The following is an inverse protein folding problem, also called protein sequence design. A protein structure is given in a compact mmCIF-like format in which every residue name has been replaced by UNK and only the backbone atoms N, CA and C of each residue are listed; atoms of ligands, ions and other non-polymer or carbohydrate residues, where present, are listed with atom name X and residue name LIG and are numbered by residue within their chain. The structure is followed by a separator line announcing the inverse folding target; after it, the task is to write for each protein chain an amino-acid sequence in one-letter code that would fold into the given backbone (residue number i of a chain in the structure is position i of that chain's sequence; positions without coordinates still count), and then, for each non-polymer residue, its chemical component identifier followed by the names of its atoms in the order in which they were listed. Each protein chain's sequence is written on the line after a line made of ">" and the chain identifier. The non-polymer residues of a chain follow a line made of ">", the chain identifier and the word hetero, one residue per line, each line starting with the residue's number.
data_IF_886436224148
#
_entry.id   IF_886436224148
#
_cell.length_a   1.000
_cell.length_b   1.000
_cell.length_c   1.000
_cell.angle_alpha   90.00
_cell.angle_beta   90.00
_cell.angle_gamma   90.00
#
_symmetry.space_group_name_H-M   'P 1'
#
loop_
_entity.id
_entity.type
_entity.pdbx_description
1 polymer ?
#
# COMPACT_ATOMS: atom_id res chain seq x y z
N UNK A 1 27.29 -32.78 13.21
CA UNK A 1 27.03 -32.55 11.31
C UNK A 1 26.94 -30.91 11.21
N UNK A 2 28.18 -29.91 11.12
CA UNK A 2 28.30 -29.02 10.39
C UNK A 2 27.79 -28.91 9.06
N UNK A 3 25.85 -29.08 9.08
CA UNK A 3 25.51 -29.04 7.43
C UNK A 3 25.70 -27.80 6.70
N UNK A 4 26.83 -28.15 6.14
CA UNK A 4 27.14 -27.15 5.27
C UNK A 4 26.26 -26.61 3.68
N UNK A 5 25.29 -25.89 3.27
CA UNK A 5 24.60 -26.23 1.80
C UNK A 5 25.57 -25.56 0.79
N UNK A 6 26.04 -26.16 -0.03
CA UNK A 6 26.93 -25.99 -1.02
C UNK A 6 25.67 -24.95 -2.10
N UNK A 7 25.71 -23.59 -2.73
CA UNK A 7 25.57 -23.46 -3.52
C UNK A 7 26.34 -22.82 -4.94
N UNK A 8 25.55 -23.00 -6.26
CA UNK A 8 26.37 -22.68 -6.91
C UNK A 8 26.50 -20.31 -7.36
N UNK A 9 27.13 -20.45 -7.52
CA UNK A 9 27.57 -18.80 -7.98
C UNK A 9 28.05 -18.90 -8.95
N UNK A 10 27.07 -17.89 -10.39
CA UNK A 10 27.22 -17.97 -11.67
C UNK A 10 27.05 -16.38 -12.07
N UNK A 11 28.03 -15.88 -12.51
CA UNK A 11 28.18 -14.66 -13.21
C UNK A 11 28.77 -14.67 -14.70
N UNK A 12 27.89 -15.22 -15.47
CA UNK A 12 28.40 -15.14 -16.90
C UNK A 12 29.18 -16.34 -17.02
N UNK A 13 29.61 -16.73 -17.96
CA UNK A 13 31.09 -17.89 -17.72
C UNK A 13 31.69 -18.28 -16.30
N UNK A 14 31.62 -17.33 -15.49
CA UNK A 14 32.30 -17.72 -14.15
C UNK A 14 30.91 -18.43 -13.40
N UNK A 15 31.65 -19.52 -12.80
CA UNK A 15 31.01 -20.23 -11.76
C UNK A 15 31.86 -20.61 -10.40
N UNK A 16 31.10 -20.36 -9.37
CA UNK A 16 32.02 -20.82 -7.95
C UNK A 16 31.12 -21.36 -7.15
N UNK A 17 31.58 -22.60 -6.98
CA UNK A 17 30.81 -23.15 -5.37
C UNK A 17 31.33 -22.62 -4.07
N UNK A 18 30.16 -22.30 -3.51
CA UNK A 18 30.12 -21.11 -2.16
C UNK A 18 29.41 -22.28 -0.80
N UNK A 19 30.38 -22.66 -0.15
CA UNK A 19 29.53 -23.23 0.96
C UNK A 19 29.18 -21.76 1.93
N UNK A 20 27.67 -22.43 2.10
CA UNK A 20 26.91 -20.89 3.04
C UNK A 20 26.70 -22.20 4.11
N UNK A 21 26.59 -21.56 5.37
CA UNK A 21 26.05 -21.69 6.77
C UNK A 21 24.91 -20.71 7.11
N UNK A 22 23.98 -21.00 7.45
CA UNK A 22 22.61 -20.32 7.37
C UNK A 22 22.46 -20.18 9.09
N UNK A 23 23.11 -21.25 9.88
CA UNK A 23 23.22 -20.97 11.10
C UNK A 23 23.82 -19.85 11.52
N UNK A 24 25.04 -20.10 10.70
CA UNK A 24 26.69 -19.00 11.31
C UNK A 24 26.46 -17.71 10.59
N UNK A 25 25.04 -17.57 9.47
CA UNK A 25 24.87 -16.38 8.71
C UNK A 25 26.02 -16.04 8.10
N UNK A 26 27.31 -17.13 7.34
CA UNK A 26 28.40 -16.97 6.63
C UNK A 26 28.48 -17.63 5.51
N UNK A 27 29.55 -17.45 4.93
CA UNK A 27 29.92 -18.15 3.97
C UNK A 27 31.48 -18.54 3.77
N UNK A 28 31.77 -19.93 3.55
CA UNK A 28 32.86 -20.45 3.84
C UNK A 28 33.71 -20.67 2.68
N UNK A 29 34.42 -20.25 2.04
CA UNK A 29 35.99 -20.36 0.81
C UNK A 29 37.07 -20.91 1.07
N UNK A 30 37.32 -22.32 0.36
CA UNK A 30 38.94 -22.17 0.39
C UNK A 30 40.04 -21.22 -0.39
N UNK A 31 41.40 -21.17 -0.08
CA UNK A 31 42.18 -20.26 -1.03
C UNK A 31 42.40 -20.40 -2.02
N UNK A 32 41.82 -21.37 -2.62
CA UNK A 32 41.72 -21.67 -4.54
C UNK A 32 40.32 -20.99 -4.71
N UNK A 33 39.32 -20.94 -3.53
CA UNK A 33 38.16 -20.57 -4.34
C UNK A 33 38.10 -19.11 -4.21
N UNK A 34 38.90 -18.67 -3.54
CA UNK A 34 39.12 -16.58 -3.18
C UNK A 34 40.18 -16.44 -4.37
N UNK A 35 40.83 -16.86 -4.58
CA UNK A 35 42.01 -17.13 -5.94
C UNK A 35 40.96 -17.01 -6.92
N UNK A 36 40.42 -17.56 -7.06
CA UNK A 36 39.58 -17.78 -8.15
C UNK A 36 38.28 -16.80 -8.11
N UNK A 37 37.99 -16.36 -7.24
CA UNK A 37 37.08 -15.22 -6.91
C UNK A 37 37.06 -13.91 -7.49
N UNK A 38 38.45 -13.50 -7.11
CA UNK A 38 39.20 -12.30 -7.34
C UNK A 38 40.35 -12.82 -8.77
N UNK A 39 40.15 -13.67 -9.23
CA UNK A 39 40.92 -13.40 -10.54
C UNK A 39 42.40 -13.39 -10.31
N UNK A 40 43.13 -13.43 -9.06
CA UNK A 40 44.95 -13.26 -8.84
C UNK A 40 45.12 -14.91 -8.23
N UNK A 41 46.48 -15.25 -8.52
CA UNK A 41 47.27 -15.80 -8.14
C UNK A 41 46.65 -16.62 -6.05
N UNK A 42 46.78 -17.62 -6.39
CA UNK A 42 46.87 -18.40 -4.90
C UNK A 42 48.20 -17.89 -3.65
N UNK A 43 48.92 -17.62 -4.17
CA UNK A 43 50.22 -16.65 -3.56
C UNK A 43 50.04 -15.68 -2.92
N UNK A 44 49.68 -14.36 -3.87
CA UNK A 44 49.25 -13.04 -3.45
C UNK A 44 47.22 -13.43 -2.55
N UNK A 45 46.97 -14.30 -2.88
CA UNK A 45 45.62 -14.19 -1.72
C UNK A 45 46.17 -14.70 0.13
N UNK A 46 47.31 -15.86 0.04
CA UNK A 46 48.19 -16.26 0.98
C UNK A 46 48.74 -14.94 1.48
N UNK A 47 49.73 -14.54 1.05
CA UNK A 47 50.37 -12.69 1.34
C UNK A 47 48.70 -11.92 2.29
N UNK A 48 47.59 -11.77 1.39
CA UNK A 48 47.05 -10.54 1.99
C UNK A 48 45.99 -11.09 3.22
N UNK A 49 45.80 -12.78 3.04
CA UNK A 49 45.64 -13.42 4.02
C UNK A 49 46.66 -13.66 5.41
N UNK A 50 47.61 -13.22 5.19
CA UNK A 50 48.74 -13.08 6.57
C UNK A 50 48.90 -11.66 6.74
N UNK A 51 48.61 -11.10 5.89
CA UNK A 51 48.79 -9.62 6.16
C UNK A 51 47.55 -9.19 7.50
N UNK A 52 46.14 -9.77 7.50
CA UNK A 52 45.14 -9.28 7.75
C UNK A 52 45.18 -9.94 9.17
N UNK A 53 45.78 -11.00 9.44
CA UNK A 53 45.90 -11.90 10.91
C UNK A 53 47.35 -10.65 11.48
N UNK A 54 48.38 -10.53 10.61
CA UNK A 54 49.75 -10.08 11.27
C UNK A 54 49.56 -8.41 11.88
N UNK A 55 48.45 -7.62 11.11
CA UNK A 55 47.83 -6.64 11.09
C UNK A 55 46.79 -6.25 12.35
N UNK A 56 46.02 -7.74 12.90
CA UNK A 56 45.02 -7.98 13.47
C UNK A 56 43.85 -7.41 13.41
N UNK A 57 43.44 -7.03 12.25
CA UNK A 57 41.99 -6.91 11.78
C UNK A 57 40.88 -8.16 11.95
N UNK A 58 41.39 -9.06 11.61
CA UNK A 58 40.55 -10.53 12.35
C UNK A 58 41.55 -11.71 13.04
N UNK A 59 41.03 -12.40 13.50
CA UNK A 59 41.71 -13.65 14.45
C UNK A 59 41.29 -14.99 13.65
N UNK A 60 42.10 -15.56 13.26
CA UNK A 60 42.04 -16.83 13.02
C UNK A 60 41.04 -17.54 13.50
N UNK A 61 41.01 -17.62 14.85
CA UNK A 61 40.50 -18.70 15.77
C UNK A 61 38.69 -18.65 15.27
N UNK A 62 38.51 -17.53 14.97
CA UNK A 62 36.70 -17.20 14.53
C UNK A 62 36.78 -16.87 12.83
N UNK A 63 38.00 -16.87 12.32
CA UNK A 63 37.99 -16.57 10.78
C UNK A 63 38.20 -17.65 10.15
N UNK A 64 38.92 -18.92 10.42
CA UNK A 64 39.71 -20.07 10.00
C UNK A 64 38.73 -21.48 10.49
N UNK A 65 38.30 -22.02 9.65
CA UNK A 65 37.81 -23.31 9.52
C UNK A 65 38.53 -24.38 8.82
N UNK A 66 38.18 -25.80 9.36
CA UNK A 66 38.60 -26.69 8.62
C UNK A 66 37.77 -27.64 7.76
N UNK A 67 38.09 -27.84 6.57
CA UNK A 67 36.93 -28.50 5.70
C UNK A 67 37.11 -30.09 5.84
N UNK A 68 36.09 -30.90 6.05
CA UNK A 68 35.54 -32.15 6.49
C UNK A 68 35.92 -33.29 5.57
N UNK A 69 37.68 -33.26 4.98
CA UNK A 69 37.69 -34.64 4.51
C UNK A 69 38.68 -35.27 4.99
N UNK A 70 38.33 -37.04 5.07
CA UNK A 70 38.74 -38.04 5.74
C UNK A 70 39.68 -38.86 5.53
N UNK A 71 40.62 -38.23 4.21
CA UNK A 71 41.58 -39.08 3.87
C UNK A 71 42.43 -37.85 3.35
N UNK A 72 42.65 -36.65 3.54
CA UNK A 72 43.89 -35.89 3.46
C UNK A 72 43.69 -34.98 4.49
N UNK A 73 45.08 -34.14 4.10
CA UNK A 73 45.22 -33.04 5.11
C UNK A 73 43.75 -32.02 4.80
N UNK A 74 43.49 -31.69 5.83
CA UNK A 74 41.69 -30.65 5.87
C UNK A 74 42.31 -29.34 5.60
N UNK A 75 41.65 -28.86 4.11
CA UNK A 75 41.91 -27.45 3.56
C UNK A 75 41.28 -26.02 4.39
N UNK A 76 42.10 -25.30 4.70
CA UNK A 76 42.11 -23.94 5.20
C UNK A 76 40.71 -23.94 4.83
N UNK A 77 39.65 -23.15 5.89
CA UNK A 77 38.30 -22.51 5.05
C UNK A 77 38.03 -20.92 5.76
N UNK A 78 38.04 -20.21 4.89
CA UNK A 78 37.99 -18.76 5.33
C UNK A 78 36.43 -18.30 4.91
N UNK A 79 36.28 -17.34 6.33
CA UNK A 79 34.71 -16.90 6.38
C UNK A 79 34.48 -16.00 5.39
N UNK A 80 32.79 -15.27 5.26
CA UNK A 80 33.18 -14.05 4.62
C UNK A 80 33.82 -12.41 5.17
N UNK A 81 34.01 -12.59 6.92
CA UNK A 81 35.00 -11.55 7.08
C UNK A 81 36.20 -11.51 6.07
N UNK A 82 36.80 -12.44 5.67
CA UNK A 82 38.05 -12.96 5.47
C UNK A 82 38.16 -12.10 3.79
N UNK A 83 36.75 -13.30 3.32
CA UNK A 83 36.64 -12.91 2.34
C UNK A 83 36.38 -11.23 1.95
N UNK A 84 35.95 -10.83 2.65
CA UNK A 84 35.75 -9.13 2.49
C UNK A 84 37.14 -8.28 2.56
N UNK A 85 38.00 -8.78 3.29
CA UNK A 85 39.22 -7.84 3.71
C UNK A 85 39.62 -8.18 2.97
N UNK A 86 39.98 -9.10 2.44
CA UNK A 86 40.99 -9.68 0.79
C UNK A 86 40.14 -8.73 -0.40
N UNK A 87 39.11 -9.02 -0.56
CA UNK A 87 38.35 -8.35 -1.11
C UNK A 87 38.50 -6.26 -1.93
N UNK A 88 38.88 -6.16 -0.35
CA UNK A 88 39.46 -4.78 -0.34
C UNK A 88 40.80 -4.12 -0.88
N UNK A 89 41.37 -5.27 0.29
CA UNK A 89 43.19 -5.29 -0.54
C UNK A 89 43.21 -5.46 -2.36
N UNK A 90 42.40 -6.97 -2.86
CA UNK A 90 43.26 -7.17 -4.05
C UNK A 90 43.08 -5.75 -5.03
N UNK A 91 43.71 -5.84 -5.72
CA UNK A 91 44.20 -4.90 -7.17
C UNK A 91 43.93 -6.19 -8.77
N UNK A 92 42.20 -6.49 -8.35
CA UNK A 92 41.81 -7.01 -9.71
C UNK A 92 40.90 -6.29 -10.59
N UNK A 93 40.55 -6.84 -11.88
CA UNK A 93 38.82 -6.19 -12.36
C UNK A 93 37.96 -7.09 -11.86
N UNK A 94 37.90 -8.04 -11.18
CA UNK A 94 37.00 -8.32 -10.33
C UNK A 94 37.17 -8.17 -8.51
N UNK A 95 37.69 -8.13 -8.09
CA UNK A 95 38.08 -7.02 -6.82
C UNK A 95 37.39 -5.47 -7.04
N UNK A 96 37.67 -4.65 -8.40
CA UNK A 96 36.80 -3.46 -8.49
C UNK A 96 35.16 -3.87 -8.58
N UNK A 97 34.94 -4.54 -9.04
CA UNK A 97 33.58 -5.29 -9.31
C UNK A 97 33.15 -5.27 -7.66
N UNK A 98 33.73 -6.38 -7.32
CA UNK A 98 33.18 -6.70 -5.69
C UNK A 98 32.78 -4.97 -4.88
N UNK A 99 34.14 -4.55 -4.98
CA UNK A 99 34.02 -3.06 -4.32
C UNK A 99 32.47 -2.16 -4.36
N UNK A 100 32.42 -2.16 -5.73
CA UNK A 100 31.15 -1.38 -6.34
C UNK A 100 30.27 -2.13 -5.82
N UNK A 101 30.35 -3.18 -5.70
CA UNK A 101 29.08 -4.23 -5.28
C UNK A 101 29.09 -3.99 -3.93
N UNK A 102 29.71 -3.96 -3.13
CA UNK A 102 29.63 -4.13 -1.82
C UNK A 102 29.26 -2.64 -1.00
N UNK A 103 29.98 -1.66 -1.84
CA UNK A 103 29.48 -0.44 -1.64
C UNK A 103 28.06 0.35 -1.81
N UNK A 104 27.56 -0.70 -2.98
CA UNK A 104 25.85 -0.44 -3.13
C UNK A 104 25.14 -1.14 -2.16
N UNK A 105 25.32 -2.09 -1.71
CA UNK A 105 25.24 -2.85 -0.76
C UNK A 105 24.63 -2.03 0.61
N UNK A 106 26.02 -1.94 1.16
CA UNK A 106 26.01 -0.92 2.32
C UNK A 106 25.33 0.46 2.34
N UNK A 107 25.45 0.99 0.97
CA UNK A 107 24.61 2.52 0.72
C UNK A 107 23.21 2.44 0.52
N UNK A 108 23.01 0.84 -0.02
CA UNK A 108 21.58 0.71 -0.46
C UNK A 108 20.69 0.57 1.34
N UNK A 109 21.53 -0.11 1.90
CA UNK A 109 21.05 -0.69 3.43
C UNK A 109 21.20 0.97 4.33
N UNK A 110 22.04 1.45 4.25
CA UNK A 110 22.49 2.61 5.11
C UNK A 110 21.13 3.60 4.99
N UNK A 111 20.78 3.86 2.86
CA UNK A 111 19.88 4.79 3.08
C UNK A 111 18.18 4.32 2.96
N UNK A 112 17.96 3.08 2.59
CA UNK A 112 16.69 2.91 2.33
C UNK A 112 16.49 1.53 3.63
N UNK A 113 17.26 1.08 4.23
CA UNK A 113 17.48 0.12 5.73
C UNK A 113 17.09 -1.22 5.21
N UNK A 114 17.34 -1.58 3.72
CA UNK A 114 17.49 -3.00 3.00
C UNK A 114 18.66 -2.81 1.83
N UNK A 115 19.19 -4.14 1.57
CA UNK A 115 19.56 -4.52 0.44
C UNK A 115 19.03 -5.45 -0.44
N UNK A 116 18.32 -5.47 -1.43
CA UNK A 116 17.46 -6.39 -2.05
C UNK A 116 18.90 -6.74 -3.51
N UNK A 117 19.28 -8.07 -3.79
CA UNK A 117 19.82 -8.46 -5.07
C UNK A 117 19.00 -8.86 -6.08
N UNK A 118 19.06 -7.71 -7.46
CA UNK A 118 18.07 -8.08 -7.94
C UNK A 118 17.84 -9.38 -8.94
N UNK A 119 19.47 -10.08 -8.81
CA UNK A 119 20.01 -11.45 -10.19
C UNK A 119 20.05 -12.43 -9.15
N UNK A 120 19.87 -12.30 -7.94
CA UNK A 120 20.33 -13.99 -7.37
C UNK A 120 18.53 -14.04 -6.72
N UNK A 121 17.78 -12.78 -7.06
CA UNK A 121 16.36 -13.66 -7.08
C UNK A 121 15.62 -14.44 -8.08
N UNK A 122 16.34 -14.53 -8.56
CA UNK A 122 16.13 -15.45 -10.67
C UNK A 122 16.60 -17.21 -9.41
N UNK A 123 17.39 -17.11 -8.91
CA UNK A 123 17.79 -18.79 -8.90
C UNK A 123 17.50 -19.76 -7.95
N UNK A 124 16.60 -18.99 -6.49
CA UNK A 124 16.37 -19.63 -5.45
C UNK A 124 15.59 -18.97 -4.63
N UNK A 125 14.32 -19.24 -3.80
CA UNK A 125 13.65 -19.65 -2.97
C UNK A 125 12.20 -19.99 -3.15
N UNK A 126 11.22 -20.43 -2.71
CA UNK A 126 9.99 -21.01 -2.51
C UNK A 126 9.49 -19.34 -1.34
N UNK A 127 10.17 -19.52 -0.61
CA UNK A 127 10.17 -18.23 0.32
C UNK A 127 10.48 -16.72 -0.58
N UNK A 128 11.34 -16.71 -1.41
CA UNK A 128 11.28 -15.21 -1.65
C UNK A 128 9.79 -14.85 -3.15
N UNK A 129 9.36 -15.87 -3.61
CA UNK A 129 8.44 -15.45 -4.04
C UNK A 129 7.20 -15.94 -3.24
N UNK A 130 7.20 -16.42 -1.92
CA UNK A 130 6.33 -16.33 -1.24
C UNK A 130 6.39 -15.05 -0.31
N UNK A 131 7.56 -13.98 -0.49
CA UNK A 131 7.72 -13.02 0.51
C UNK A 131 7.17 -11.84 -0.34
N UNK A 132 7.21 -11.92 -2.34
CA UNK A 132 6.35 -11.21 -3.12
C UNK A 132 5.19 -11.07 -2.82
N UNK A 133 5.07 -12.28 -2.58
CA UNK A 133 3.49 -12.77 -2.93
C UNK A 133 2.74 -11.74 -1.79
N UNK A 134 3.33 -11.85 -0.48
CA UNK A 134 2.64 -11.62 0.74
C UNK A 134 2.74 -10.11 0.98
N UNK A 135 4.04 -9.36 -0.06
CA UNK A 135 4.03 -7.55 0.12
C UNK A 135 3.32 -7.34 -0.93
N UNK A 136 2.81 -8.38 -2.03
CA UNK A 136 1.85 -7.62 -3.31
C UNK A 136 0.36 -7.76 -2.66
N UNK A 137 0.08 -8.56 -1.46
CA UNK A 137 -1.27 -9.20 -0.81
C UNK A 137 -1.57 -8.11 0.37
N UNK A 138 -0.38 -7.55 0.61
CA UNK A 138 -0.21 -6.79 1.56
C UNK A 138 -0.20 -5.17 1.04
N UNK A 139 0.15 -5.16 0.16
CA UNK A 139 0.17 -3.82 -0.87
C UNK A 139 -1.22 -3.60 -1.26
N UNK A 140 -2.09 -5.01 -1.77
CA UNK A 140 -3.43 -4.70 -2.19
C UNK A 140 -4.47 -4.24 -0.94
N UNK A 141 -4.41 -5.11 -0.01
CA UNK A 141 -4.77 -5.27 1.33
C UNK A 141 -4.78 -3.44 1.76
N UNK A 142 -3.43 -3.42 1.75
CA UNK A 142 -3.03 -1.70 2.05
C UNK A 142 -3.77 -0.64 0.72
N UNK A 143 -3.88 -1.02 -0.21
CA UNK A 143 -5.09 -0.40 -1.61
C UNK A 143 -6.50 -0.27 -0.82
N UNK A 144 -6.90 -1.60 -0.70
CA UNK A 144 -8.18 -1.95 -0.12
C UNK A 144 -8.31 -1.18 1.48
N UNK A 145 -7.91 -1.38 2.21
CA UNK A 145 -7.70 -0.62 3.29
C UNK A 145 -7.74 1.29 3.12
N UNK A 146 -6.95 1.28 1.79
CA UNK A 146 -7.25 3.08 1.70
C UNK A 146 -8.56 3.35 1.15
N UNK A 147 -8.85 2.52 0.14
CA UNK A 147 -10.05 2.22 -0.46
C UNK A 147 -11.43 2.08 0.78
N UNK A 148 -11.54 1.84 1.56
CA UNK A 148 -12.25 1.38 2.55
C UNK A 148 -12.02 3.16 3.91
N UNK A 149 -10.77 3.57 4.15
CA UNK A 149 -10.77 4.37 4.92
C UNK A 149 -11.25 5.97 4.25
N UNK A 150 -10.95 5.75 2.62
CA UNK A 150 -11.56 6.81 2.12
C UNK A 150 -13.23 6.69 1.90
N UNK A 151 -13.73 5.25 2.12
CA UNK A 151 -14.98 5.60 1.88
C UNK A 151 -15.65 5.73 3.14
N UNK A 152 -15.20 5.64 4.50
CA UNK A 152 -15.23 5.27 6.41
C UNK A 152 -15.00 6.63 6.56
N UNK A 153 -14.74 7.85 6.49
CA UNK A 153 -14.53 8.83 7.38
C UNK A 153 -15.85 9.96 6.76
N UNK A 154 -17.02 9.01 7.96
CA UNK A 154 -18.19 9.89 8.31
C UNK A 154 -19.37 9.62 6.79
N UNK A 155 -20.00 8.21 6.83
CA UNK A 155 -21.38 8.33 6.28
C UNK A 155 -22.38 9.24 7.02
N UNK A 156 -22.00 9.66 8.74
CA UNK A 156 -22.98 10.66 9.22
C UNK A 156 -22.06 11.31 10.03
N UNK A 157 -22.69 12.79 10.14
CA UNK A 157 -21.65 14.09 10.84
C UNK A 157 -23.19 14.66 11.84
N UNK A 158 -22.62 15.02 12.65
CA UNK A 158 -23.05 16.37 13.65
C UNK A 158 -22.85 17.57 12.73
N UNK A 159 -23.59 18.24 12.80
CA UNK A 159 -23.83 19.88 12.15
C UNK A 159 -24.06 20.99 13.19
N UNK A 160 -23.09 21.84 13.76
CA UNK A 160 -23.33 22.33 15.13
C UNK A 160 -24.49 23.53 14.38
N UNK A 161 -24.91 24.24 15.00
CA UNK A 161 -25.26 25.81 15.17
C UNK A 161 -24.61 26.81 14.35
N UNK A 162 -24.36 27.18 13.36
CA UNK A 162 -23.43 28.28 12.81
C UNK A 162 -22.52 27.32 11.43
N UNK A 163 -22.28 26.34 11.16
CA UNK A 163 -22.15 25.52 10.71
C UNK A 163 -22.84 25.26 8.81
N UNK A 164 -23.42 26.09 8.68
CA UNK A 164 -23.97 25.80 7.56
C UNK A 164 -23.39 25.41 6.12
N UNK A 165 -22.17 25.83 5.87
CA UNK A 165 -21.00 25.92 5.16
C UNK A 165 -20.65 23.84 5.24
N UNK A 166 -20.11 23.56 6.24
CA UNK A 166 -20.25 22.39 6.61
C UNK A 166 -20.80 21.04 6.18
N UNK A 167 -22.16 21.64 6.77
CA UNK A 167 -23.45 20.78 6.37
C UNK A 167 -23.52 20.77 4.99
N UNK A 168 -23.46 21.89 3.93
CA UNK A 168 -23.44 21.90 2.60
C UNK A 168 -22.66 21.32 2.04
N UNK A 169 -21.29 20.88 2.61
CA UNK A 169 -20.27 20.43 1.51
C UNK A 169 -20.28 18.85 1.92
N UNK A 170 -21.11 18.61 3.09
CA UNK A 170 -20.96 17.06 3.72
C UNK A 170 -22.23 16.49 2.78
N UNK A 171 -23.37 17.27 2.73
CA UNK A 171 -24.77 16.86 1.52
C UNK A 171 -24.24 16.35 0.19
N UNK A 172 -23.58 17.81 -0.32
CA UNK A 172 -22.99 17.85 -1.54
C UNK A 172 -22.59 16.99 -1.58
N UNK A 173 -21.21 16.37 -1.04
CA UNK A 173 -20.32 14.92 -0.93
C UNK A 173 -21.09 14.05 -1.34
N UNK A 174 -22.61 13.54 -0.58
CA UNK A 174 -22.86 12.76 -0.59
C UNK A 174 -23.87 12.05 -1.94
N UNK A 175 -24.64 13.04 -2.04
CA UNK A 175 -25.15 13.90 -3.86
C UNK A 175 -23.84 13.42 -4.91
N UNK A 176 -22.66 14.10 -4.99
CA UNK A 176 -21.94 13.83 -6.12
C UNK A 176 -21.50 11.95 -5.89
N UNK A 177 -21.89 11.54 -5.13
CA UNK A 177 -21.51 9.89 -5.30
C UNK A 177 -22.48 8.75 -5.92
N UNK A 178 -24.17 9.38 -6.09
CA UNK A 178 -25.18 8.91 -6.72
C UNK A 178 -24.57 8.56 -7.92
N UNK A 179 -25.12 7.77 -8.69
CA UNK A 179 -24.94 6.68 -10.00
C UNK A 179 -26.76 6.86 -10.73
N UNK A 180 -27.09 6.29 -10.06
CA UNK A 180 -28.74 5.67 -10.16
C UNK A 180 -29.77 6.84 -9.95
N UNK A 181 -29.87 7.21 -8.89
CA UNK A 181 -30.71 8.18 -8.05
C UNK A 181 -30.36 9.11 -6.92
N UNK A 182 -31.16 9.98 -6.29
CA UNK A 182 -31.15 11.13 -5.30
C UNK A 182 -32.44 11.07 -5.27
N UNK A 183 -33.05 10.77 -3.57
CA UNK A 183 -34.72 11.22 -3.67
C UNK A 183 -34.22 11.69 -2.22
N UNK A 184 -34.92 12.74 -1.86
CA UNK A 184 -34.73 13.78 -0.97
C UNK A 184 -36.21 13.90 -0.31
N UNK A 185 -36.69 13.78 1.03
CA UNK A 185 -37.78 13.52 1.93
C UNK A 185 -37.76 14.94 2.66
N UNK A 186 -38.08 15.61 2.25
CA UNK A 186 -38.25 16.81 3.26
C UNK A 186 -39.57 17.80 3.09
N UNK A 187 -40.18 17.82 4.64
CA UNK A 187 -41.79 18.27 4.87
C UNK A 187 -41.57 20.02 4.12
N UNK A 188 -40.36 20.40 4.12
CA UNK A 188 -39.70 22.08 3.77
C UNK A 188 -38.98 21.71 2.94
N UNK A 189 -39.48 22.11 1.29
CA UNK A 189 -38.69 22.23 0.27
C UNK A 189 -38.95 23.52 -0.43
N UNK A 190 -37.87 24.31 -0.67
CA UNK A 190 -38.00 25.45 -1.41
C UNK A 190 -37.15 25.48 -2.63
N UNK A 191 -36.54 26.46 -3.29
CA UNK A 191 -36.17 26.74 -4.62
C UNK A 191 -34.36 26.52 -4.06
N UNK A 192 -33.88 26.65 -3.18
CA UNK A 192 -32.37 26.10 -2.56
C UNK A 192 -32.12 24.83 -2.87
N UNK A 193 -32.82 23.88 -2.59
CA UNK A 193 -33.07 22.64 -3.05
C UNK A 193 -32.12 22.41 -4.13
N UNK A 194 -31.97 22.96 -4.75
CA UNK A 194 -31.72 22.79 -6.40
C UNK A 194 -29.68 22.98 -6.54
N UNK A 195 -29.69 23.91 -5.57
CA UNK A 195 -28.31 24.07 -5.25
C UNK A 195 -27.27 22.64 -5.08
N UNK A 196 -28.35 21.98 -4.26
CA UNK A 196 -27.58 20.20 -3.67
C UNK A 196 -27.73 19.23 -5.33
N UNK A 197 -29.23 19.50 -5.67
CA UNK A 197 -29.16 18.97 -6.76
C UNK A 197 -28.29 18.79 -7.73
N UNK A 198 -27.91 20.15 -8.19
CA UNK A 198 -26.75 20.48 -9.36
C UNK A 198 -25.47 19.69 -9.35
N UNK A 199 -25.20 19.24 -7.90
CA UNK A 199 -24.00 18.51 -7.82
C UNK A 199 -23.87 16.79 -8.24
N UNK A 200 -25.32 16.50 -8.24
CA UNK A 200 -25.28 15.32 -8.54
C UNK A 200 -25.04 14.90 -9.91
N UNK A 201 -25.11 13.66 -10.58
CA UNK A 201 -24.75 13.32 -12.02
C UNK A 201 -25.75 13.50 -13.38
N UNK A 202 -25.47 13.93 -14.05
CA UNK A 202 -26.18 14.56 -15.24
C UNK A 202 -27.09 13.28 -15.79
N UNK A 203 -28.43 13.37 -16.12
CA UNK A 203 -29.39 12.01 -16.03
C UNK A 203 -29.72 11.02 -15.10
N UNK A 204 -29.11 10.98 -14.06
CA UNK A 204 -30.13 10.11 -12.97
C UNK A 204 -31.43 10.84 -12.39
N UNK A 205 -31.84 9.63 -11.94
CA UNK A 205 -33.62 9.75 -11.65
C UNK A 205 -33.45 10.79 -10.08
N UNK A 206 -34.01 12.01 -10.20
CA UNK A 206 -33.98 12.59 -8.99
C UNK A 206 -35.28 12.87 -8.64
N UNK A 207 -35.63 12.42 -7.55
CA UNK A 207 -37.38 12.43 -6.72
C UNK A 207 -36.71 13.46 -5.23
N UNK A 208 -37.91 14.63 -5.60
CA UNK A 208 -38.33 15.62 -4.28
C UNK A 208 -39.85 15.20 -3.20
N UNK A 209 -40.11 14.53 -2.67
CA UNK A 209 -41.15 14.50 -1.81
C UNK A 209 -41.05 15.34 -0.87
N UNK A 210 -42.12 16.17 -0.64
CA UNK A 210 -42.32 17.39 0.41
C UNK A 210 -43.50 17.16 0.92
N UNK A 211 -44.06 18.61 1.75
CA UNK A 211 -45.49 18.85 2.40
C UNK A 211 -46.50 19.66 1.36
N UNK A 212 -45.47 20.50 0.89
CA UNK A 212 -45.93 21.42 0.09
C UNK A 212 -44.20 22.29 -0.77
N UNK A 213 -44.21 22.30 -1.82
CA UNK A 213 -43.39 22.82 -2.59
C UNK A 213 -43.02 24.19 -2.82
N UNK A 214 -42.60 24.93 -1.85
CA UNK A 214 -42.83 26.67 -1.87
C UNK A 214 -41.90 26.97 -2.83
N UNK A 215 -42.19 28.01 -3.19
CA UNK A 215 -40.90 29.14 -4.41
C UNK A 215 -40.60 27.98 -5.51
N UNK A 216 -41.05 26.80 -5.63
CA UNK A 216 -40.68 25.75 -6.89
C UNK A 216 -40.92 26.05 -7.50
N UNK A 217 -41.25 26.96 -8.81
CA UNK A 217 -42.11 26.97 -9.91
C UNK A 217 -42.05 26.24 -10.78
N UNK A 218 -42.89 26.12 -11.90
CA UNK A 218 -42.75 25.03 -13.35
C UNK A 218 -41.25 26.00 -14.43
N UNK A 219 -40.89 27.12 -14.33
CA UNK A 219 -40.17 27.94 -14.58
C UNK A 219 -38.69 27.35 -14.38
N UNK A 220 -38.60 27.18 -12.94
CA UNK A 220 -37.15 26.35 -12.21
C UNK A 220 -37.51 25.07 -12.65
N UNK A 221 -38.15 24.32 -12.87
CA UNK A 221 -38.19 22.92 -12.82
C UNK A 221 -37.63 22.98 -14.59
N UNK A 222 -38.69 23.50 -14.96
CA UNK A 222 -38.32 23.89 -16.68
C UNK A 222 -36.45 23.74 -17.20
N UNK A 223 -36.23 24.88 -16.45
CA UNK A 223 -34.39 25.57 -16.48
C UNK A 223 -33.60 24.34 -16.36
N UNK A 224 -34.10 23.64 -14.45
CA UNK A 224 -33.26 22.51 -14.53
C UNK A 224 -32.97 21.52 -15.03
N UNK A 225 -34.47 20.89 -15.44
CA UNK A 225 -34.52 19.49 -16.36
C UNK A 225 -33.47 19.71 -17.66
N UNK A 226 -33.66 20.95 -18.28
CA UNK A 226 -32.75 21.47 -19.47
C UNK A 226 -31.55 20.87 -19.06
N UNK A 227 -30.88 21.28 -18.36
CA UNK A 227 -29.42 21.47 -18.18
C UNK A 227 -29.08 20.13 -17.00
N UNK A 228 -30.14 19.50 -16.24
CA UNK A 228 -29.24 18.23 -15.38
C UNK A 228 -30.00 16.87 -15.55
N UNK A 229 -31.34 17.38 -16.70
CA UNK A 229 -31.79 15.89 -16.81
C UNK A 229 -33.25 16.03 -15.58
N UNK A 230 -34.03 15.49 -15.89
CA UNK A 230 -35.59 15.02 -15.45
C UNK A 230 -35.48 15.27 -13.24
N UNK A 231 -36.54 15.76 -13.40
CA UNK A 231 -36.86 15.70 -11.57
C UNK A 231 -38.24 15.57 -11.40
N UNK A 232 -38.61 14.60 -10.48
CA UNK A 232 -40.11 14.26 -10.09
C UNK A 232 -40.50 15.13 -8.82
N UNK A 233 -41.15 16.06 -8.22
CA UNK A 233 -41.49 16.65 -7.12
C UNK A 233 -42.97 16.28 -6.98
N UNK A 234 -42.92 15.32 -6.06
CA UNK A 234 -44.86 14.65 -5.16
C UNK A 234 -44.51 15.31 -4.05
N UNK A 235 -45.75 15.91 -3.88
CA UNK A 235 -46.11 16.28 -2.71
C UNK A 235 -47.17 15.18 -1.52
N UNK A 236 -46.27 15.01 -0.70
CA UNK A 236 -46.94 13.82 0.46
C UNK A 236 -47.19 14.56 1.71
N UNK A 237 -48.01 14.35 2.58
CA UNK A 237 -47.92 14.82 3.78
C UNK A 237 -47.88 13.93 4.65
N UNK A 238 -47.51 12.50 4.31
CA UNK A 238 -47.38 11.28 5.75
C UNK A 238 -46.39 11.21 5.79
N UNK A 239 -45.34 11.82 5.34
CA UNK A 239 -43.92 11.65 5.83
C UNK A 239 -43.67 12.75 6.77
N UNK A 240 -43.18 12.45 8.26
CA UNK A 240 -42.93 13.24 9.16
C UNK A 240 -41.44 13.58 9.12
N UNK A 241 -40.51 12.17 9.03
CA UNK A 241 -39.22 12.23 9.40
C UNK A 241 -38.28 12.73 8.13
N UNK A 242 -37.32 13.24 7.99
CA UNK A 242 -36.76 13.39 6.76
C UNK A 242 -35.12 12.25 6.23
N UNK A 243 -35.61 12.23 5.07
CA UNK A 243 -34.76 11.36 4.40
C UNK A 243 -33.48 11.63 3.05
N UNK A 244 -32.72 11.83 2.94
CA UNK A 244 -31.66 11.50 1.94
C UNK A 244 -31.08 10.35 1.51
N UNK A 245 -31.93 10.13 0.16
CA UNK A 245 -31.82 8.49 -0.06
C UNK A 245 -30.78 8.95 -1.24
N UNK A 246 -29.84 8.37 -1.51
CA UNK A 246 -28.42 8.28 -2.68
C UNK A 246 -28.26 6.70 -3.46
N UNK A 247 -28.72 6.80 -4.69
CA UNK A 247 -29.24 5.24 -4.80
C UNK A 247 -29.69 3.97 -3.56
N UNK A 248 -28.91 2.85 -2.96
CA UNK A 248 -29.29 2.17 -2.26
C UNK A 248 -29.26 2.58 -0.68
N UNK A 249 -28.58 3.45 -0.65
CA UNK A 249 -28.06 4.30 0.69
C UNK A 249 -29.07 5.20 1.13
N UNK A 250 -29.93 4.94 2.49
CA UNK A 250 -30.47 5.68 3.40
C UNK A 250 -29.89 6.59 4.63
N UNK A 251 -30.18 8.19 4.62
CA UNK A 251 -29.45 9.06 5.71
C UNK A 251 -30.85 9.55 5.78
N UNK A 252 -31.01 9.60 7.54
CA UNK A 252 -32.13 10.37 7.79
C UNK A 252 -31.17 11.43 8.62
N UNK A 253 -32.10 12.45 8.31
CA UNK A 253 -31.85 13.88 8.47
C UNK A 253 -32.30 14.90 9.82
N UNK A 254 -31.36 14.74 10.85
CA UNK A 254 -32.11 15.53 11.69
C UNK A 254 -33.01 17.23 11.54
N UNK A 255 -32.60 18.01 10.86
CA UNK A 255 -33.08 19.24 9.89
C UNK A 255 -33.72 19.22 8.66
N UNK A 256 -34.19 20.29 7.83
CA UNK A 256 -34.75 20.82 6.87
C UNK A 256 -33.07 20.85 5.91
N UNK A 257 -33.19 20.48 4.55
CA UNK A 257 -31.78 20.81 3.95
C UNK A 257 -31.92 22.18 3.32
N UNK A 258 -32.79 23.30 3.79
CA UNK A 258 -33.14 24.26 3.43
C UNK A 258 -32.42 25.12 4.49
N UNK A 259 -32.09 24.35 5.53
CA UNK A 259 -32.22 25.08 7.08
C UNK A 259 -30.32 24.25 7.62
N UNK A 260 -30.19 23.73 6.33
CA UNK A 260 -28.62 22.93 7.67
C UNK A 260 -27.99 24.05 8.22
N UNK A 261 -27.46 23.56 9.30
CA UNK A 261 -26.52 24.27 10.13
C UNK A 261 -27.06 25.48 11.22
N UNK A 262 -28.77 25.41 11.40
CA UNK A 262 -29.06 26.52 11.64
C UNK A 262 -29.59 26.42 13.41
N UNK A 263 -29.52 25.10 13.32
CA UNK A 263 -29.55 24.75 14.49
C UNK A 263 -29.13 23.30 14.77
N UNK A 264 -28.10 22.80 15.58
CA UNK A 264 -27.05 21.76 15.74
C UNK A 264 -27.75 20.17 15.36
N UNK A 265 -28.07 19.83 14.27
CA UNK A 265 -28.31 18.35 14.02
C UNK A 265 -27.76 17.46 13.48
N UNK A 266 -28.03 16.33 13.29
CA UNK A 266 -27.02 15.68 12.81
C UNK A 266 -28.09 14.68 11.39
N UNK A 267 -26.94 14.34 10.77
CA UNK A 267 -27.09 13.39 9.32
C UNK A 267 -26.86 12.01 9.35
N UNK A 268 -27.63 10.83 9.71
CA UNK A 268 -26.82 9.20 9.57
C UNK A 268 -27.00 8.51 9.15
N UNK A 269 -26.40 7.44 8.64
CA UNK A 269 -26.80 6.48 7.60
C UNK A 269 -27.55 5.60 8.17
N UNK A 270 -28.56 5.30 7.76
CA UNK A 270 -29.88 3.89 8.13
C UNK A 270 -29.19 2.85 7.47
N UNK A 271 -28.34 2.24 8.14
CA UNK A 271 -28.15 0.54 7.48
C UNK A 271 -29.20 -0.22 7.86
N UNK A 272 -30.22 -0.16 8.73
CA UNK A 272 -31.52 -0.93 9.06
C UNK A 272 -32.71 -1.23 8.18
N UNK A 273 -32.90 -0.08 7.15
CA UNK A 273 -34.12 -0.14 6.51
C UNK A 273 -33.38 -0.46 5.02
N UNK A 274 -34.34 -0.71 4.25
CA UNK A 274 -34.41 -0.39 2.57
C UNK A 274 -35.09 0.50 2.17
N UNK A 275 -34.75 0.87 0.93
CA UNK A 275 -35.91 1.84 0.42
C UNK A 275 -37.32 1.14 0.27
N UNK A 276 -37.73 -0.02 -0.23
CA UNK A 276 -39.06 -0.46 0.02
C UNK A 276 -39.76 -0.29 1.29
N UNK A 277 -39.00 -0.09 2.33
CA UNK A 277 -39.55 0.49 3.57
C UNK A 277 -39.84 1.46 4.19
N UNK A 278 -39.20 2.80 3.37
CA UNK A 278 -39.65 4.20 3.73
C UNK A 278 -40.71 4.14 2.54
N UNK A 279 -40.10 4.30 1.62
CA UNK A 279 -41.09 4.39 0.08
C UNK A 279 -41.79 3.07 -0.49
N UNK A 280 -43.56 3.77 -0.06
CA UNK A 280 -44.95 2.50 -0.53
C UNK A 280 -44.52 2.53 -1.57
N UNK A 281 -44.15 1.46 -2.61
CA UNK A 281 -44.40 1.77 -4.31
C UNK A 281 -46.36 1.83 -4.47
N UNK A 282 -46.71 2.79 -5.05
CA UNK A 282 -47.86 2.88 -5.61
C UNK A 282 -47.91 1.86 -6.93
#
# INVERSE_FOLDING_TARGET
>A
MSNYEIIKFVDGDFELDVNVSPQQNTIWLTQDQIAKLFGKSRSTITEHINNIFSEGELFEMTSVGNSDITNHRPAKLYNLDVILAVGYRVKSKRGILFRRWATAVLRNYLIKGYSLSSDRVIVTNENYIQLINDVNHLKKDVEDIKGIVNRNVLDSIIIYEGDSFDGFSFINDLIKKAIESVIIIDGYADDSLFDFLIGSKKGIKKVVICHKANRITKEIINRFEKEYGPIVIKEDKTYHDRFLIIDNEIYLMGTSLNSIGHKTSSVIKCNQFNIKDIIKDE
#
